data_IF_886981792146
#
_entry.id   IF_886981792146
#
_cell.length_a   1.000
_cell.length_b   1.000
_cell.length_c   1.000
_cell.angle_alpha   90.00
_cell.angle_beta   90.00
_cell.angle_gamma   90.00
#
_symmetry.space_group_name_H-M   'P 1'
#
loop_
_entity.id
_entity.type
_entity.pdbx_description
1 polymer ?
#
# COMPACT_ATOMS: atom_id res chain seq x y z
N UNK A 1 -9.93 15.05 -6.18
CA UNK A 1 -8.64 15.17 -7.48
C UNK A 1 -7.44 15.78 -6.93
N UNK A 2 -7.07 16.21 -5.69
CA UNK A 2 -6.14 16.95 -4.91
C UNK A 2 -5.35 15.52 -4.45
N UNK A 3 -6.05 14.92 -3.92
CA UNK A 3 -5.74 13.55 -2.90
C UNK A 3 -5.32 12.24 -3.76
N UNK A 4 -5.30 12.48 -5.40
CA UNK A 4 -5.15 11.53 -5.99
C UNK A 4 -3.97 11.95 -6.47
N UNK A 5 -3.67 13.43 -6.99
CA UNK A 5 -2.27 13.64 -7.15
C UNK A 5 -1.58 12.95 -6.36
N UNK A 6 -1.56 13.77 -4.80
CA UNK A 6 -0.59 13.15 -3.91
C UNK A 6 -0.16 11.97 -3.58
N UNK A 7 -1.64 11.50 -4.13
CA UNK A 7 -0.89 9.50 -4.18
C UNK A 7 -0.37 9.12 -5.20
N UNK A 8 -0.45 9.82 -6.43
CA UNK A 8 0.42 9.34 -7.61
C UNK A 8 1.65 10.08 -7.49
N UNK A 9 1.96 11.61 -6.52
CA UNK A 9 3.69 11.71 -6.58
C UNK A 9 4.25 10.61 -5.39
N UNK A 10 3.52 10.42 -4.77
CA UNK A 10 3.78 9.24 -3.71
C UNK A 10 4.67 8.26 -4.45
N UNK A 11 3.25 7.61 -5.24
CA UNK A 11 3.68 6.53 -5.68
C UNK A 11 4.92 6.58 -6.59
N UNK A 12 4.91 7.36 -7.39
CA UNK A 12 6.26 7.85 -8.43
C UNK A 12 7.54 7.73 -7.74
N UNK A 13 7.41 8.80 -7.24
CA UNK A 13 8.96 9.09 -6.30
C UNK A 13 9.14 7.94 -5.56
N UNK A 14 8.15 7.12 -4.98
CA UNK A 14 8.45 6.02 -3.90
C UNK A 14 9.25 4.68 -4.97
N UNK A 15 8.52 4.33 -5.51
CA UNK A 15 8.82 3.07 -6.28
C UNK A 15 10.14 3.59 -7.66
N UNK A 16 10.55 4.77 -8.23
CA UNK A 16 11.65 5.16 -8.83
C UNK A 16 12.88 5.12 -7.78
N UNK A 17 12.70 5.82 -6.70
CA UNK A 17 13.72 5.86 -5.43
C UNK A 17 14.18 4.24 -5.37
N UNK A 18 12.96 3.61 -5.42
CA UNK A 18 13.20 1.80 -5.02
C UNK A 18 13.88 1.21 -5.90
N UNK A 19 13.46 1.28 -7.45
CA UNK A 19 14.49 0.82 -8.78
C UNK A 19 15.87 2.09 -8.88
N UNK A 20 15.88 2.74 -8.36
CA UNK A 20 17.54 3.54 -8.18
C UNK A 20 18.11 2.99 -7.02
N UNK A 21 17.63 3.35 -5.77
CA UNK A 21 18.79 2.81 -4.39
C UNK A 21 18.28 1.37 -4.52
N UNK A 22 17.66 0.45 -5.00
CA UNK A 22 17.66 -1.27 -5.08
C UNK A 22 18.86 -1.30 -5.75
N UNK A 23 18.79 -1.04 -7.10
CA UNK A 23 19.81 -1.21 -8.11
C UNK A 23 21.43 -0.60 -7.61
N UNK A 24 21.19 0.32 -7.53
CA UNK A 24 22.39 1.17 -7.46
C UNK A 24 23.20 0.94 -5.95
N UNK A 25 22.44 0.74 -4.84
CA UNK A 25 23.10 1.22 -4.01
C UNK A 25 22.94 -0.49 -3.09
N UNK A 26 22.28 -0.93 -3.18
CA UNK A 26 22.00 -2.52 -2.49
C UNK A 26 22.14 -3.51 -3.82
N UNK A 27 22.70 -3.27 -4.97
CA UNK A 27 22.92 -4.05 -6.01
C UNK A 27 21.66 -5.24 -5.91
N UNK A 28 20.82 -4.52 -5.57
CA UNK A 28 18.89 -5.65 -5.72
C UNK A 28 19.15 -5.94 -7.00
N UNK A 29 18.93 -7.03 -8.17
CA UNK A 29 17.88 -7.21 -9.50
C UNK A 29 16.43 -6.39 -9.13
N UNK A 30 16.14 -6.02 -10.77
CA UNK A 30 15.00 -5.53 -10.78
C UNK A 30 14.24 -5.81 -10.11
N UNK A 31 13.48 -7.07 -10.47
CA UNK A 31 12.29 -7.65 -10.13
C UNK A 31 12.19 -7.52 -8.58
N UNK A 32 13.35 -7.56 -7.67
CA UNK A 32 13.28 -7.40 -6.20
C UNK A 32 13.06 -6.06 -5.99
N UNK A 33 13.75 -4.95 -6.57
CA UNK A 33 13.59 -3.76 -6.33
C UNK A 33 12.39 -2.92 -6.84
N UNK A 34 11.69 -3.45 -7.79
CA UNK A 34 10.23 -3.37 -8.31
C UNK A 34 9.26 -3.77 -7.23
N UNK A 35 9.57 -5.23 -6.71
CA UNK A 35 8.61 -5.81 -5.71
C UNK A 35 8.34 -4.64 -4.33
N UNK A 36 9.59 -4.37 -4.37
CA UNK A 36 9.97 -3.99 -2.48
C UNK A 36 9.29 -2.28 -2.76
N UNK A 37 9.71 -1.72 -4.00
CA UNK A 37 9.08 -0.65 -4.52
C UNK A 37 7.48 -0.25 -4.55
N UNK A 38 6.51 -1.41 -5.43
CA UNK A 38 5.34 -1.12 -5.40
C UNK A 38 4.98 -1.44 -3.97
N UNK A 39 5.23 -2.34 -3.06
CA UNK A 39 4.93 -3.02 -1.97
C UNK A 39 4.83 -1.55 -0.72
N UNK A 40 5.85 -0.90 -0.71
CA UNK A 40 5.91 0.72 -0.12
C UNK A 40 5.27 1.68 -1.00
N UNK A 41 5.07 1.50 -1.93
CA UNK A 41 4.31 2.94 -2.43
C UNK A 41 2.89 2.68 -2.50
N UNK A 42 2.28 1.67 -2.65
CA UNK A 42 0.60 1.69 -2.99
C UNK A 42 0.07 1.07 -2.03
N UNK A 43 -0.26 -0.23 -1.71
CA UNK A 43 -1.02 -1.12 -0.21
C UNK A 43 -0.25 -2.13 0.49
N UNK A 44 0.73 -1.99 0.29
CA UNK A 44 2.02 -2.96 0.71
C UNK A 44 1.40 -4.88 0.12
N UNK A 45 1.43 -5.99 1.03
CA UNK A 45 1.29 -7.02 0.62
C UNK A 45 0.70 -6.97 -0.63
N UNK A 46 -0.66 -6.76 -1.03
CA UNK A 46 -1.41 -6.85 -2.13
C UNK A 46 -0.83 -6.60 -3.20
N UNK A 47 -0.13 -4.79 -3.26
CA UNK A 47 0.68 -4.82 -4.56
C UNK A 47 1.55 -5.44 -4.61
N UNK A 48 2.35 -6.17 -3.84
CA UNK A 48 4.08 -7.04 -4.31
C UNK A 48 3.33 -8.45 -4.77
N UNK A 49 2.39 -8.54 -4.24
CA UNK A 49 1.66 -10.30 -4.55
C UNK A 49 0.84 -10.23 -5.98
N UNK A 50 0.24 -8.81 -6.17
CA UNK A 50 0.15 -8.61 -7.91
C UNK A 50 0.86 -8.30 -8.45
N UNK A 51 1.87 -7.42 -8.40
CA UNK A 51 3.49 -7.64 -9.38
C UNK A 51 3.60 -8.72 -9.42
N UNK A 52 4.22 -9.69 -8.45
CA UNK A 52 4.86 -10.84 -8.33
C UNK A 52 4.32 -12.01 -9.85
N UNK A 53 2.79 -12.11 -9.61
CA UNK A 53 1.92 -12.76 -10.14
C UNK A 53 1.99 -12.60 -11.65
N UNK A 54 2.01 -10.77 -12.11
CA UNK A 54 1.99 -10.64 -13.08
C UNK A 54 3.60 -10.24 -13.86
N UNK A 55 4.09 -10.02 -12.91
CA UNK A 55 5.64 -10.40 -13.86
C UNK A 55 6.58 -11.28 -13.92
N UNK A 56 5.54 -12.63 -13.50
CA UNK A 56 6.14 -14.05 -13.14
C UNK A 56 7.31 -13.84 -12.25
N UNK A 57 7.96 -13.82 -11.16
CA UNK A 57 9.04 -13.34 -10.33
C UNK A 57 8.78 -14.85 -9.38
N UNK A 58 10.16 -14.90 -9.15
CA UNK A 58 10.27 -16.06 -7.93
C UNK A 58 9.37 -15.67 -6.55
N UNK A 59 8.54 -16.63 -6.30
CA UNK A 59 7.37 -16.28 -5.19
C UNK A 59 8.37 -16.19 -3.75
N UNK A 60 9.87 -16.56 -3.53
CA UNK A 60 10.87 -16.39 -2.52
C UNK A 60 11.05 -14.46 -2.17
N UNK A 61 10.85 -14.14 -3.76
CA UNK A 61 10.99 -12.76 -3.58
C UNK A 61 9.92 -11.80 -3.31
N UNK A 62 8.67 -12.07 -3.51
CA UNK A 62 7.52 -11.66 -2.85
C UNK A 62 7.75 -11.89 -1.34
N UNK A 63 8.02 -13.04 -1.21
CA UNK A 63 7.82 -13.24 0.23
C UNK A 63 8.54 -12.40 1.44
N UNK A 64 9.93 -11.93 0.53
CA UNK A 64 10.78 -11.07 1.43
C UNK A 64 10.36 -9.80 0.93
N UNK A 65 9.79 -9.33 0.15
CA UNK A 65 9.24 -7.73 -0.28
C UNK A 65 8.23 -7.61 0.85
N UNK A 66 7.42 -8.76 1.33
CA UNK A 66 6.00 -8.78 1.87
C UNK A 66 6.20 -8.78 3.26
N UNK A 67 7.65 -9.26 3.87
CA UNK A 67 8.13 -9.39 5.25
C UNK A 67 8.57 -8.05 5.59
N UNK A 68 9.39 -7.22 4.60
CA UNK A 68 9.66 -6.22 4.94
C UNK A 68 8.74 -5.02 5.15
N UNK A 69 7.85 -4.99 4.06
CA UNK A 69 6.10 -3.76 4.41
C UNK A 69 5.44 -4.11 5.46
N UNK A 70 5.53 -5.12 5.76
CA UNK A 70 4.71 -6.39 7.23
C UNK A 70 5.41 -5.40 8.19
N UNK A 71 6.63 -5.41 8.48
CA UNK A 71 7.24 -5.12 9.82
C UNK A 71 7.27 -3.30 9.82
N UNK A 72 7.92 -3.05 8.94
CA UNK A 72 7.86 -1.56 8.82
C UNK A 72 6.34 -0.81 9.09
N UNK A 73 5.21 -1.50 8.29
CA UNK A 73 4.15 -1.24 8.09
C UNK A 73 3.69 -1.25 9.79
N UNK A 74 3.53 -2.40 10.68
CA UNK A 74 3.44 -2.42 12.24
C UNK A 74 3.96 -1.44 12.26
N UNK A 75 5.73 -1.27 12.44
CA UNK A 75 6.29 0.02 13.38
C UNK A 75 5.74 1.01 12.94
N UNK A 76 5.41 1.48 12.00
CA UNK A 76 4.85 2.95 11.57
C UNK A 76 3.66 2.94 12.11
N UNK A 77 2.65 2.01 12.35
CA UNK A 77 1.20 1.84 12.67
C UNK A 77 1.39 2.53 14.15
N UNK A 78 2.04 2.09 15.20
CA UNK A 78 2.28 2.34 16.47
C UNK A 78 3.03 3.89 16.92
N UNK A 79 3.79 3.36 15.47
CA UNK A 79 4.93 4.96 15.98
C UNK A 79 4.46 6.13 15.69
N UNK A 80 3.20 5.97 14.36
CA UNK A 80 2.48 7.41 14.21
C UNK A 80 1.80 8.45 15.00
N UNK A 81 1.03 7.46 15.63
CA UNK A 81 0.09 7.93 17.05
C UNK A 81 0.77 8.32 18.16
N UNK A 82 1.70 7.70 18.53
CA UNK A 82 2.41 8.50 19.63
C UNK A 82 3.29 9.33 19.57
N UNK A 83 4.13 9.33 18.24
CA UNK A 83 4.66 10.33 17.65
C UNK A 83 3.52 11.49 17.78
N UNK A 84 2.05 11.40 17.07
CA UNK A 84 1.19 12.83 17.63
C UNK A 84 1.04 13.02 19.10
N UNK A 85 0.66 11.83 19.59
CA UNK A 85 0.42 12.26 21.26
C UNK A 85 1.41 12.79 21.88
N UNK A 86 2.89 12.85 21.33
CA UNK A 86 3.86 13.29 22.07
C UNK A 86 4.09 14.87 21.14
N UNK A 87 3.60 15.44 20.76
CA UNK A 87 3.68 16.33 19.97
C UNK A 87 4.73 16.61 18.94
N UNK A 88 5.38 15.77 18.16
CA UNK A 88 6.46 16.11 17.32
C UNK A 88 5.83 16.08 15.97
N UNK A 89 4.75 16.36 15.95
CA UNK A 89 4.51 17.06 14.73
C UNK A 89 3.49 18.46 14.43
N UNK A 90 4.20 18.94 15.52
CA UNK A 90 3.68 20.41 15.36
C UNK A 90 2.80 21.55 14.36
N UNK A 91 3.23 21.19 13.23
CA UNK A 91 2.91 21.62 12.23
C UNK A 91 1.56 21.15 11.59
N UNK A 92 1.38 19.65 12.14
CA UNK A 92 -0.13 19.13 11.96
C UNK A 92 -1.30 18.98 12.46
N UNK A 93 -2.26 19.52 12.06
CA UNK A 93 -3.60 19.35 12.66
C UNK A 93 -3.94 18.36 12.13
N UNK A 94 -5.69 17.70 13.43
CA UNK A 94 -5.54 16.07 13.04
C UNK A 94 -5.70 15.95 11.52
N UNK A 95 -6.40 16.98 10.28
CA UNK A 95 -6.57 16.63 9.18
C UNK A 95 -5.49 15.86 8.54
N UNK A 96 -3.65 16.83 8.52
CA UNK A 96 -2.97 16.76 8.07
C UNK A 96 -2.19 15.88 8.24
N UNK A 97 -2.38 15.35 9.70
CA UNK A 97 -1.97 13.61 10.25
C UNK A 97 -2.87 12.53 9.86
N UNK A 98 -3.97 12.89 9.88
CA UNK A 98 -4.84 11.89 8.60
C UNK A 98 -4.24 11.49 7.42
N UNK A 99 -4.22 12.73 6.58
CA UNK A 99 -3.04 12.72 5.34
C UNK A 99 -2.25 12.07 5.20
N UNK A 100 -1.05 12.53 6.15
CA UNK A 100 0.30 11.72 6.61
C UNK A 100 0.22 9.90 6.82
N UNK A 101 -0.88 10.09 7.71
CA UNK A 101 -1.28 7.96 7.63
C UNK A 101 -1.58 7.66 6.31
N UNK A 102 -2.47 8.23 5.64
CA UNK A 102 -2.80 7.65 4.61
C UNK A 102 -1.51 7.55 3.75
N UNK A 103 -0.94 8.69 3.78
CA UNK A 103 -0.02 8.68 2.38
C UNK A 103 1.36 7.85 3.20
N UNK A 104 1.63 7.41 4.23
CA UNK A 104 2.88 6.99 4.39
C UNK A 104 3.12 5.56 4.76
N UNK A 105 1.70 5.33 5.78
CA UNK A 105 1.41 3.51 5.98
C UNK A 105 1.55 2.47 4.91
N UNK A 106 1.92 1.82 5.18
CA UNK A 106 2.30 0.79 4.01
C UNK A 106 1.03 -0.20 3.64
N UNK A 107 -0.02 -0.35 4.33
CA UNK A 107 -1.14 -1.50 4.66
C UNK A 107 -2.58 -0.44 4.93
N UNK A 108 -3.77 -0.70 4.76
CA UNK A 108 -5.36 -0.52 4.76
C UNK A 108 -5.39 -0.45 6.34
N UNK A 109 -5.00 -1.68 7.16
CA UNK A 109 -5.16 -2.20 7.82
C UNK A 109 -4.02 -1.32 9.44
N UNK A 110 -2.93 -1.15 8.51
CA UNK A 110 -2.16 -0.18 9.37
C UNK A 110 -2.87 1.24 9.30
N UNK A 111 -3.07 1.62 8.56
CA UNK A 111 -3.90 2.44 8.54
C UNK A 111 -5.04 3.14 9.51
N UNK A 112 -6.24 2.41 9.60
CA UNK A 112 -6.97 1.69 10.22
C UNK A 112 -6.99 1.68 11.95
N UNK A 113 -6.11 0.89 12.46
CA UNK A 113 -5.07 0.59 13.39
C UNK A 113 -4.76 1.93 13.66
N UNK A 114 -3.79 2.61 13.32
CA UNK A 114 -3.64 3.68 13.58
C UNK A 114 -3.81 4.96 13.99
N UNK A 115 -5.28 4.64 12.82
CA UNK A 115 -6.04 5.97 13.23
C UNK A 115 -7.19 5.80 14.57
N UNK A 116 -7.10 4.49 14.53
CA UNK A 116 -8.00 3.82 16.02
C UNK A 116 -7.53 4.28 17.47
N UNK A 117 -5.79 3.77 16.98
CA UNK A 117 -5.31 4.19 18.32
C UNK A 117 -5.17 5.54 18.68
N UNK A 118 -4.68 6.55 17.66
CA UNK A 118 -4.57 8.05 17.38
C UNK A 118 -5.78 8.70 18.40
N UNK A 119 -7.07 7.81 18.21
CA UNK A 119 -8.27 8.58 18.49
C UNK A 119 -8.38 8.32 20.30
N UNK A 120 -7.36 6.99 20.89
CA UNK A 120 -7.73 6.74 21.95
C UNK A 120 -6.50 7.51 22.91
N UNK A 121 -5.60 7.93 22.02
CA UNK A 121 -4.13 8.31 22.81
C UNK A 121 -4.14 10.06 22.52
N UNK A 122 -5.18 10.60 21.87
CA UNK A 122 -4.33 12.25 21.25
C UNK A 122 -6.05 12.90 20.95
N UNK A 123 -7.18 12.42 21.05
CA UNK A 123 -8.45 12.83 20.85
C UNK A 123 -8.31 12.92 19.00
N UNK A 124 -7.93 12.19 18.42
CA UNK A 124 -8.06 12.16 17.07
C UNK A 124 -9.87 12.33 16.31
N UNK A 125 -9.92 13.03 15.79
CA UNK A 125 -11.44 13.11 15.36
C UNK A 125 -11.93 12.50 14.68
N UNK A 126 -12.99 11.51 14.32
CA UNK A 126 -13.83 10.39 13.60
C UNK A 126 -13.19 11.25 11.71
N UNK A 127 -13.19 12.85 11.36
CA UNK A 127 -13.12 13.40 10.58
C UNK A 127 -11.78 13.00 9.80
N UNK A 128 -10.42 13.34 10.70
CA UNK A 128 -9.05 12.42 10.20
C UNK A 128 -8.74 11.30 10.33
N UNK A 129 -9.54 10.78 10.95
CA UNK A 129 -9.42 8.97 10.62
C UNK A 129 -10.13 8.79 8.90
N UNK A 130 -11.23 8.86 8.79
CA UNK A 130 -11.99 9.12 7.73
C UNK A 130 -11.01 9.62 6.25
N UNK A 131 -9.90 10.69 6.49
CA UNK A 131 -9.02 11.13 5.85
C UNK A 131 -8.04 10.58 5.72
N UNK A 132 -7.65 9.73 6.29
CA UNK A 132 -6.40 8.74 6.15
C UNK A 132 -6.79 7.92 5.45
N UNK A 133 -8.01 7.43 5.70
CA UNK A 133 -8.28 6.01 5.05
C UNK A 133 -8.63 6.21 3.08
N UNK A 134 -9.43 7.17 3.38
CA UNK A 134 -9.75 8.02 1.78
C UNK A 134 -8.45 8.25 1.24
N UNK A 135 -7.04 8.96 1.76
CA UNK A 135 -5.87 9.08 1.50
C UNK A 135 -5.60 7.76 1.07
N UNK A 136 -5.44 6.52 1.95
CA UNK A 136 -5.25 5.28 1.38
C UNK A 136 -5.73 4.38 0.89
N UNK A 137 -7.05 4.63 0.29
CA UNK A 137 -7.74 4.09 -0.86
C UNK A 137 -7.54 4.86 -2.13
N UNK A 138 -7.26 5.52 -1.83
CA UNK A 138 -6.79 6.56 -3.33
C UNK A 138 -5.33 5.86 -4.08
N UNK A 139 -4.46 5.52 -2.99
CA UNK A 139 -3.30 5.00 -3.39
C UNK A 139 -3.94 3.17 -4.21
N UNK A 140 -4.67 2.05 -3.09
CA UNK A 140 -4.99 1.64 -3.95
C UNK A 140 -5.76 1.49 -5.20
N UNK A 141 -6.71 2.14 -5.29
CA UNK A 141 -7.30 2.83 -6.71
C UNK A 141 -5.93 2.45 -7.84
N UNK A 142 -4.89 3.33 -7.69
CA UNK A 142 -3.76 3.63 -8.13
C UNK A 142 -3.11 2.20 -8.68
N UNK A 143 -3.18 1.29 -8.00
CA UNK A 143 -2.37 0.13 -8.00
C UNK A 143 -3.16 -0.69 -9.75
N UNK A 144 -4.36 -0.19 -10.11
CA UNK A 144 -4.64 -0.87 -11.34
C UNK A 144 -3.67 0.02 -12.24
N UNK A 145 -3.84 1.08 -12.68
CA UNK A 145 -2.95 1.78 -14.06
C UNK A 145 -1.43 1.58 -13.50
N UNK A 146 -0.94 1.05 -12.26
CA UNK A 146 0.24 1.17 -11.82
C UNK A 146 1.05 0.24 -12.67
N UNK A 147 0.05 -1.47 -12.16
CA UNK A 147 0.10 -2.61 -12.78
C UNK A 147 0.25 -2.66 -14.53
N UNK A 148 -0.80 -2.44 -14.90
CA UNK A 148 -0.50 -1.95 -16.22
C UNK A 148 0.62 -1.45 -17.25
N UNK A 149 0.89 -0.09 -16.53
CA UNK A 149 1.98 0.65 -16.96
C UNK A 149 3.30 -0.33 -16.60
N UNK A 150 3.84 -0.70 -15.69
CA UNK A 150 5.10 -1.11 -15.22
C UNK A 150 4.89 -2.54 -16.07
N UNK A 151 3.55 -3.57 -16.23
CA UNK A 151 3.96 -4.65 -17.04
C UNK A 151 4.26 -4.54 -18.30
N UNK A 152 3.25 -3.55 -18.68
CA UNK A 152 3.97 -2.83 -20.34
C UNK A 152 5.22 -2.39 -20.65
N UNK A 153 5.73 -1.65 -19.84
CA UNK A 153 7.57 -1.65 -19.67
C UNK A 153 8.17 -2.86 -19.64
N UNK A 154 7.93 -4.12 -18.39
CA UNK A 154 8.96 -4.55 -18.60
C UNK A 154 8.96 -5.46 -19.27
N UNK A 155 7.30 -5.89 -20.00
CA UNK A 155 7.42 -6.90 -21.33
C UNK A 155 8.06 -6.01 -22.59
N UNK A 156 8.38 -4.63 -22.81
CA UNK A 156 9.03 -4.17 -24.03
C UNK A 156 10.53 -3.96 -23.52
N UNK A 157 10.75 -4.06 -22.42
CA UNK A 157 12.33 -4.51 -22.40
C UNK A 157 12.78 -5.47 -22.50
N UNK A 158 11.96 -6.34 -22.38
CA UNK A 158 12.77 -7.96 -22.74
C UNK A 158 12.56 -8.55 -23.80
N UNK A 159 11.65 -8.18 -24.47
CA UNK A 159 11.78 -8.14 -25.84
C UNK A 159 12.53 -7.17 -27.21
N UNK A 160 13.64 -6.72 -26.78
CA UNK A 160 14.88 -6.25 -27.35
C UNK A 160 15.62 -6.69 -26.92
N UNK A 161 15.76 -8.04 -26.05
CA UNK A 161 17.12 -8.41 -25.65
C UNK A 161 17.06 -10.17 -25.76
N UNK A 162 15.61 -10.65 -26.64
CA UNK A 162 15.68 -12.20 -27.13
C UNK A 162 14.73 -12.19 -28.02
N UNK A 163 15.14 -12.67 -29.48
CA UNK A 163 14.01 -12.78 -30.79
C UNK A 163 12.76 -14.23 -30.17
N UNK A 164 12.34 -14.29 -28.72
CA UNK A 164 11.56 -15.70 -28.65
C UNK A 164 10.51 -14.85 -27.79
N UNK A 165 9.06 -15.31 -28.26
CA UNK A 165 8.00 -15.29 -28.54
C UNK A 165 7.20 -14.10 -27.26
N UNK A 166 6.48 -13.58 -27.96
CA UNK A 166 5.91 -12.80 -27.35
C UNK A 166 5.24 -13.04 -25.81
N UNK A 167 5.71 -12.69 -24.91
CA UNK A 167 5.49 -12.86 -23.32
C UNK A 167 4.01 -12.01 -23.16
N UNK A 168 3.30 -12.88 -23.18
CA UNK A 168 1.61 -12.21 -23.17
C UNK A 168 1.53 -11.73 -21.84
N UNK A 169 0.75 -10.27 -22.17
CA UNK A 169 1.02 -9.35 -21.47
C UNK A 169 -0.41 -9.92 -20.44
N UNK A 170 -0.13 -10.32 -19.47
CA UNK A 170 -0.81 -11.08 -18.20
C UNK A 170 -1.78 -10.07 -17.59
N UNK A 171 -2.79 -9.84 -18.10
CA UNK A 171 -3.83 -8.83 -17.88
C UNK A 171 -4.21 -9.31 -16.33
N UNK A 172 -4.65 -8.19 -15.15
CA UNK A 172 -4.30 -8.26 -13.61
C UNK A 172 -5.92 -8.58 -13.62
N UNK A 173 -6.55 -9.51 -13.73
CA UNK A 173 -8.12 -9.81 -13.74
C UNK A 173 -8.47 -9.98 -12.02
N UNK A 174 -7.43 -9.65 -11.31
CA UNK A 174 -7.70 -9.65 -9.68
C UNK A 174 -7.68 -7.87 -9.70
N UNK A 175 -7.28 -7.05 -10.59
CA UNK A 175 -7.34 -5.67 -10.64
C UNK A 175 -8.92 -5.52 -10.80
N UNK A 176 -9.68 -6.10 -12.30
CA UNK A 176 -10.57 -5.58 -12.35
C UNK A 176 -11.57 -6.55 -11.80
N UNK A 177 -11.55 -7.09 -10.82
CA UNK A 177 -12.48 -7.84 -10.35
C UNK A 177 -12.40 -6.81 -8.68
N UNK A 178 -11.83 -6.37 -8.84
CA UNK A 178 -11.55 -5.26 -7.40
C UNK A 178 -12.32 -4.30 -7.74
N UNK A 179 -11.88 -3.69 -8.65
CA UNK A 179 -12.78 -2.75 -9.49
C UNK A 179 -13.98 -2.58 -9.33
N UNK A 180 -14.58 -4.03 -9.69
CA UNK A 180 -16.19 -4.49 -10.35
C UNK A 180 -16.53 -4.50 -8.46
N UNK A 181 -16.17 -4.88 -7.29
CA UNK A 181 -16.29 -4.86 -6.20
C UNK A 181 -16.45 -3.83 -5.60
N UNK A 182 -15.92 -2.71 -6.00
CA UNK A 182 -15.62 -1.41 -5.32
C UNK A 182 -17.01 -0.65 -6.25
N UNK A 183 -17.57 -0.55 -7.19
CA UNK A 183 -18.84 -0.71 -8.58
C UNK A 183 -20.18 -0.89 -7.42
N UNK A 184 -19.72 -2.45 -7.54
CA UNK A 184 -21.03 -3.08 -6.45
C UNK A 184 -21.30 -2.55 -5.64
N UNK A 185 -20.22 -2.43 -4.52
CA UNK A 185 -20.44 -1.60 -3.33
C UNK A 185 -21.22 -0.48 -3.20
N UNK A 186 -20.77 0.27 -4.17
CA UNK A 186 -21.31 1.77 -4.46
C UNK A 186 -22.36 1.59 -5.02
N UNK A 187 -22.66 0.94 -5.58
CA UNK A 187 -24.00 0.84 -6.41
C UNK A 187 -25.38 0.42 -5.14
N UNK A 188 -25.01 -1.13 -4.54
CA UNK A 188 -25.43 -1.37 -3.30
C UNK A 188 -26.05 -0.15 -2.12
N UNK A 189 -24.74 0.32 -1.87
CA UNK A 189 -24.94 1.28 -1.01
C UNK A 189 -26.01 2.99 -1.03
N UNK A 190 -26.32 2.89 -2.59
CA UNK A 190 -26.89 3.84 -3.06
C UNK A 190 -28.76 3.15 -3.11
N UNK A 191 -28.89 1.84 -2.40
CA UNK A 191 -29.89 1.19 -2.58
C UNK A 191 -31.07 0.84 -1.18
N UNK A 192 -31.53 1.47 -0.68
CA UNK A 192 -32.50 1.16 1.07
C UNK A 192 -32.81 -0.30 0.92
N UNK A 193 -33.33 -0.74 -0.09
CA UNK A 193 -33.33 -2.06 0.23
C UNK A 193 -32.96 -2.55 -1.59
N UNK A 194 -33.28 -4.21 -1.17
CA UNK A 194 -32.47 -5.28 -2.36
C UNK A 194 -33.18 -6.72 -2.12
N UNK A 195 -34.43 -7.20 -3.01
CA UNK A 195 -34.67 -8.23 -2.59
C UNK A 195 -35.55 -8.45 -1.24
N UNK A 196 -36.07 -7.20 -0.70
CA UNK A 196 -36.62 -7.47 0.29
C UNK A 196 -35.77 -7.25 1.66
N UNK A 197 -34.51 -7.46 1.59
CA UNK A 197 -33.12 -7.15 2.86
C UNK A 197 -32.75 -6.07 2.79
N UNK A 198 -32.46 -5.46 4.02
CA UNK A 198 -31.81 -4.08 3.94
C UNK A 198 -30.36 -3.96 3.98
N UNK A 199 -30.28 -3.24 2.32
CA UNK A 199 -28.79 -3.03 2.11
C UNK A 199 -27.48 -2.98 3.05
N UNK A 200 -27.56 -2.97 4.17
CA UNK A 200 -26.91 -2.52 5.41
C UNK A 200 -26.51 -3.90 5.85
N UNK A 201 -27.83 -4.66 6.04
CA UNK A 201 -27.15 -6.23 6.36
C UNK A 201 -26.31 -6.87 5.39
N UNK A 202 -26.29 -6.36 4.51
CA UNK A 202 -25.37 -7.76 3.29
C UNK A 202 -23.99 -6.44 3.46
N UNK A 203 -24.01 -5.20 3.15
CA UNK A 203 -22.90 -4.41 3.42
C UNK A 203 -21.95 -5.05 4.68
N UNK A 204 -22.66 -5.15 5.95
CA UNK A 204 -21.99 -5.38 7.21
C UNK A 204 -21.91 -6.87 7.19
N UNK A 205 -22.36 -7.88 6.88
CA UNK A 205 -22.04 -9.26 6.50
C UNK A 205 -20.54 -9.21 5.94
N UNK A 206 -20.95 -8.63 4.87
CA UNK A 206 -19.36 -8.56 3.90
C UNK A 206 -17.87 -7.62 4.59
N UNK A 207 -18.58 -7.28 5.57
CA UNK A 207 -17.19 -6.28 5.94
C UNK A 207 -17.00 -7.43 7.20
N UNK A 208 -17.47 -8.00 7.80
CA UNK A 208 -17.38 -8.86 8.91
C UNK A 208 -16.88 -10.06 7.89
N UNK A 209 -17.35 -10.67 7.06
CA UNK A 209 -16.95 -11.89 6.30
C UNK A 209 -14.94 -11.20 5.53
N UNK A 210 -14.96 -9.92 5.43
CA UNK A 210 -13.61 -9.47 4.92
C UNK A 210 -12.69 -9.43 6.38
N UNK A 211 -13.02 -9.03 7.42
CA UNK A 211 -12.15 -8.84 8.50
C UNK A 211 -11.84 -10.24 8.46
N UNK A 212 -12.80 -11.51 8.61
CA UNK A 212 -12.01 -12.91 9.13
C UNK A 212 -11.23 -13.27 8.08
N UNK A 213 -11.94 -13.14 6.43
CA UNK A 213 -10.55 -13.39 5.46
C UNK A 213 -9.44 -12.67 5.56
N UNK A 214 -8.94 -11.35 5.93
CA UNK A 214 -8.18 -11.13 5.84
C UNK A 214 -6.84 -11.17 7.40
N UNK A 215 -7.58 -11.46 8.80
CA UNK A 215 -6.82 -11.67 9.47
C UNK A 215 -6.41 -13.54 9.58
N UNK A 216 -7.04 -14.16 8.40
CA UNK A 216 -6.63 -15.82 8.18
C UNK A 216 -5.63 -15.82 7.14
N UNK A 217 -5.69 -14.40 6.38
CA UNK A 217 -4.43 -14.35 5.15
C UNK A 217 -3.60 -13.51 5.75
N UNK A 218 -3.57 -13.01 6.67
CA UNK A 218 -2.24 -11.99 7.13
C UNK A 218 -1.61 -13.26 8.33
N UNK A 219 -2.28 -14.21 8.94
CA UNK A 219 -1.72 -15.24 9.88
C UNK A 219 -1.06 -16.06 9.01
N UNK A 220 -2.01 -16.57 7.77
CA UNK A 220 -1.37 -18.07 6.82
C UNK A 220 0.26 -17.08 6.37
N UNK A 221 0.02 -15.34 6.17
CA UNK A 221 1.57 -14.78 5.46
C UNK A 221 2.34 -15.08 6.44
N UNK A 222 2.44 -14.62 7.43
CA UNK A 222 3.40 -15.35 8.75
C UNK A 222 3.75 -16.50 9.43
N UNK A 223 2.43 -17.47 8.85
CA UNK A 223 3.29 -18.80 9.15
C UNK A 223 4.11 -19.28 8.06
N UNK A 224 4.42 -18.54 6.86
CA UNK A 224 4.95 -18.70 5.25
C UNK A 224 6.47 -18.11 5.54
N UNK A 225 6.82 -17.04 6.12
CA UNK A 225 8.20 -16.57 6.77
C UNK A 225 9.12 -17.40 7.44
N UNK A 226 9.68 -17.90 6.61
CA UNK A 226 11.52 -18.62 7.54
C UNK A 226 11.96 -17.04 7.87
N UNK A 227 11.98 -17.11 9.19
CA UNK A 227 13.30 -16.30 9.77
C UNK A 227 14.36 -16.50 9.48
N UNK A 228 14.88 -17.39 9.37
CA UNK A 228 16.45 -17.37 9.15
C UNK A 228 16.78 -17.46 7.57
N UNK A 229 15.95 -17.80 6.93
CA UNK A 229 15.89 -17.37 5.19
C UNK A 229 15.90 -16.11 4.92
N UNK A 230 14.91 -15.39 5.87
CA UNK A 230 14.60 -13.59 6.05
C UNK A 230 16.00 -13.22 6.40
N UNK A 231 16.40 -13.47 7.55
CA UNK A 231 17.58 -12.57 7.89
C UNK A 231 18.47 -12.82 6.84
N UNK A 232 19.02 -13.95 6.42
CA UNK A 232 20.28 -13.96 5.51
C UNK A 232 20.26 -13.62 4.32
N UNK A 233 18.92 -13.69 3.37
CA UNK A 233 19.08 -12.91 2.70
C UNK A 233 18.25 -11.34 2.22
N UNK A 234 17.69 -11.29 3.41
CA UNK A 234 16.79 -10.02 3.29
C UNK A 234 17.40 -8.97 4.03
N UNK A 235 19.09 -8.73 4.17
CA UNK A 235 19.53 -7.76 4.86
C UNK A 235 19.42 -6.78 3.88
N UNK A 236 19.78 -6.90 2.24
CA UNK A 236 19.97 -5.81 1.92
C UNK A 236 18.39 -5.23 1.44
N UNK A 237 16.92 -6.54 1.00
CA UNK A 237 16.11 -5.33 0.77
C UNK A 237 15.46 -4.80 1.81
N UNK A 238 16.00 -5.09 3.46
CA UNK A 238 15.17 -4.54 4.36
C UNK A 238 16.30 -3.41 4.31
N UNK A 239 17.08 -2.96 4.33
CA UNK A 239 18.18 -1.70 3.76
C UNK A 239 17.56 -0.75 2.84
N UNK A 240 16.97 -1.72 1.58
CA UNK A 240 15.89 -0.89 0.69
C UNK A 240 14.89 -0.47 1.49
N UNK A 241 13.58 -1.26 2.12
CA UNK A 241 12.53 -0.97 2.51
C UNK A 241 12.92 0.34 4.12
N UNK A 242 14.12 0.13 4.21
CA UNK A 242 14.48 1.23 5.64
C UNK A 242 14.69 2.54 4.52
N UNK A 243 15.51 2.76 3.80
CA UNK A 243 15.34 3.97 3.12
C UNK A 243 14.07 4.19 2.58
N UNK A 244 13.29 3.72 1.84
CA UNK A 244 11.97 3.74 1.42
C UNK A 244 11.11 4.28 2.53
N UNK A 245 11.22 3.51 3.92
CA UNK A 245 10.40 4.10 5.07
C UNK A 245 10.86 5.14 5.54
N UNK A 246 12.24 6.16 5.63
CA UNK A 246 12.25 7.17 5.98
C UNK A 246 12.17 8.43 4.67
N UNK A 247 11.77 7.72 3.27
CA UNK A 247 11.99 8.86 2.45
C UNK A 247 10.11 8.72 2.20
N UNK A 248 9.35 7.72 2.90
CA UNK A 248 8.19 8.09 3.11
C UNK A 248 7.56 9.10 4.13
N UNK A 249 8.31 8.76 5.79
CA UNK A 249 8.41 9.61 6.45
C UNK A 249 8.57 11.06 6.24
N UNK A 250 9.92 11.37 5.89
CA UNK A 250 10.23 12.47 5.33
C UNK A 250 10.04 13.21 3.99
N UNK A 251 9.30 12.55 3.32
CA UNK A 251 8.50 12.74 1.71
C UNK A 251 7.50 13.11 1.90
N UNK A 252 6.75 12.07 2.65
CA UNK A 252 5.48 12.50 3.27
C UNK A 252 5.24 14.01 4.04
N UNK A 253 6.04 14.00 4.70
CA UNK A 253 5.78 15.30 5.43
C UNK A 253 5.70 16.09 4.93
N UNK A 254 6.62 15.99 3.54
CA UNK A 254 6.67 17.48 3.47
C UNK A 254 5.88 17.46 2.53
N UNK A 255 4.92 16.42 1.74
CA UNK A 255 3.63 16.63 0.71
C UNK A 255 2.90 16.68 1.71
N UNK A 256 2.63 16.41 2.92
CA UNK A 256 1.64 16.74 3.78
C UNK A 256 1.49 18.44 4.04
N UNK A 257 2.96 18.79 4.41
CA UNK A 257 2.88 20.59 4.43
C UNK A 257 1.93 21.00 3.13
N UNK A 258 3.04 20.90 2.21
CA UNK A 258 3.03 21.60 0.75
C UNK A 258 1.29 21.48 0.48
N UNK A 259 0.38 19.82 0.62
CA UNK A 259 -1.09 19.80 0.50
C UNK A 259 -1.75 20.41 1.49
N UNK A 260 -1.20 20.66 2.56
CA UNK A 260 -2.30 20.92 3.77
C UNK A 260 -3.33 22.14 3.57
N UNK A 261 -2.66 23.09 2.80
CA UNK A 261 -3.14 24.66 2.93
C UNK A 261 -4.47 24.18 1.57
N UNK A 262 -4.22 23.10 1.04
CA UNK A 262 -4.94 23.16 -0.49
C UNK A 262 -5.62 21.94 -0.58
N UNK A 263 -6.13 20.96 0.79
CA UNK A 263 -6.67 19.69 0.43
C UNK A 263 -8.05 20.04 1.13
N UNK A 264 -8.36 21.28 2.22
CA UNK A 264 -9.45 22.00 2.56
C UNK A 264 -9.24 23.22 2.60
#
# INVERSE_FOLDING_TARGET
LKGFLLSAIVIFFVFIIALFVGMKIFKLDKETSMLVGAGSAICGAAAVLALESSLKSDPFKGILAVGTVVIFGLVFMFLYPIAFSLNLFPFFDQNAMGVFMGATLHEVANVAGAAEMAKDMAGFEQGASNVAVIIKMMRVILLVPFLLIVTYFFAKNQHSSSGKTAKSITIPYFAFAFLGMIVLNTYLASKENILGIATSDIISLGKTLCTLCIVFAMAALGLQIDFKKFLKSGSRVFGLAFVLGLVLIFGGYFLTLTFKDILW
#
